data_IF_397617517036
#
_entry.id   IF_397617517036
#
_cell.length_a   1.000
_cell.length_b   1.000
_cell.length_c   1.000
_cell.angle_alpha   90.00
_cell.angle_beta   90.00
_cell.angle_gamma   90.00
#
_symmetry.space_group_name_H-M   'P 1'
#
loop_
_entity.id
_entity.type
_entity.pdbx_description
1 polymer ?
#
# COMPACT_ATOMS: atom_id res chain seq x y z
N UNK A 1 -15.48 5.55 22.70
CA UNK A 1 -15.36 5.07 21.31
C UNK A 1 -16.62 4.35 20.52
N UNK A 2 -17.66 4.49 19.25
CA UNK A 2 -18.33 4.07 18.59
C UNK A 2 -17.29 2.76 17.81
N UNK A 3 -18.18 1.77 17.98
CA UNK A 3 -17.56 0.71 17.51
C UNK A 3 -18.46 0.52 16.05
N UNK A 4 -17.42 -0.53 14.86
CA UNK A 4 -18.35 -0.65 14.00
C UNK A 4 -18.81 0.60 12.86
N UNK A 5 -18.14 1.44 13.12
CA UNK A 5 -18.42 2.81 12.62
C UNK A 5 -17.45 3.21 11.75
N UNK A 6 -17.82 3.49 10.18
CA UNK A 6 -16.77 4.16 9.39
C UNK A 6 -17.15 6.05 9.36
N UNK A 7 -16.70 6.63 8.59
CA UNK A 7 -16.74 7.81 8.20
C UNK A 7 -16.90 7.77 6.58
N UNK A 8 -18.03 8.34 6.16
CA UNK A 8 -17.98 8.57 4.81
C UNK A 8 -18.31 9.35 4.25
N UNK A 9 -18.46 10.77 5.10
CA UNK A 9 -18.32 12.35 4.51
C UNK A 9 -17.74 13.31 5.50
N UNK A 10 -16.87 14.41 5.20
CA UNK A 10 -16.97 15.57 6.14
C UNK A 10 -17.67 16.44 5.86
N UNK A 11 -18.59 17.57 5.67
CA UNK A 11 -19.23 18.72 5.54
C UNK A 11 -18.89 19.61 6.39
N UNK A 12 -18.43 20.65 5.39
CA UNK A 12 -18.44 21.86 6.35
C UNK A 12 -19.67 22.90 6.55
N UNK A 13 -19.80 23.07 7.69
CA UNK A 13 -21.56 23.96 7.72
C UNK A 13 -20.81 25.07 8.41
N UNK A 14 -20.84 25.94 7.98
CA UNK A 14 -20.31 27.16 8.62
C UNK A 14 -19.09 26.80 9.80
N UNK A 15 -19.19 26.98 11.31
CA UNK A 15 -17.73 27.02 11.91
C UNK A 15 -17.21 25.64 12.06
N UNK A 16 -18.10 24.57 11.92
CA UNK A 16 -17.50 23.44 12.43
C UNK A 16 -18.08 22.55 11.00
N UNK A 17 -17.66 21.27 11.59
CA UNK A 17 -17.70 20.09 10.52
C UNK A 17 -18.76 19.21 10.75
N UNK A 18 -19.35 18.59 10.04
CA UNK A 18 -20.39 17.47 10.14
C UNK A 18 -19.95 16.14 9.39
N UNK A 19 -19.70 15.42 10.24
CA UNK A 19 -19.18 13.91 9.91
C UNK A 19 -20.34 13.18 9.81
N UNK A 20 -19.98 12.52 8.90
CA UNK A 20 -21.62 11.78 8.28
C UNK A 20 -20.54 10.01 8.25
N UNK A 21 -21.20 9.46 9.41
CA UNK A 21 -21.27 8.07 10.05
C UNK A 21 -21.99 7.28 9.65
N UNK A 22 -21.50 6.08 9.49
CA UNK A 22 -22.32 4.62 9.06
C UNK A 22 -21.64 3.68 9.88
N UNK A 23 -22.45 2.77 10.06
CA UNK A 23 -22.45 1.33 10.77
C UNK A 23 -21.67 0.26 9.65
N UNK A 24 -21.33 -0.57 9.84
CA UNK A 24 -20.63 -1.78 9.12
C UNK A 24 -21.68 -2.62 9.14
N UNK A 25 -22.45 -2.77 10.05
CA UNK A 25 -23.35 -4.08 9.79
C UNK A 25 -24.97 -3.66 9.20
N UNK A 26 -25.33 -2.22 10.06
CA UNK A 26 -26.49 -1.52 9.56
C UNK A 26 -26.39 -0.80 8.54
N UNK A 27 -26.33 -1.00 7.06
CA UNK A 27 -25.71 0.35 6.20
C UNK A 27 -26.91 1.23 6.05
N UNK A 28 -27.90 0.92 6.21
CA UNK A 28 -29.19 1.99 6.06
C UNK A 28 -29.38 2.76 7.19
N UNK A 29 -28.26 2.59 8.30
CA UNK A 29 -28.37 3.50 9.63
C UNK A 29 -27.22 4.69 9.31
N UNK A 30 -27.52 6.16 9.08
CA UNK A 30 -26.78 6.82 9.08
C UNK A 30 -26.34 7.82 10.39
N UNK A 31 -25.78 8.38 10.63
CA UNK A 31 -25.39 9.50 11.92
C UNK A 31 -24.53 10.44 11.28
N UNK A 32 -25.48 11.41 11.86
CA UNK A 32 -24.54 12.95 11.56
C UNK A 32 -24.25 13.41 12.85
N UNK A 33 -22.70 13.77 12.86
CA UNK A 33 -22.30 14.46 14.40
C UNK A 33 -21.40 15.54 13.72
N UNK A 34 -21.99 17.03 14.32
CA UNK A 34 -21.44 18.10 14.30
C UNK A 34 -20.35 17.78 15.29
N UNK A 35 -18.93 18.34 15.09
CA UNK A 35 -17.67 18.34 15.64
C UNK A 35 -16.73 19.51 15.26
N UNK A 36 -15.77 20.08 15.88
CA UNK A 36 -15.02 21.10 15.42
C UNK A 36 -14.16 20.57 14.66
N UNK A 37 -13.19 18.98 14.64
CA UNK A 37 -12.54 19.03 14.48
C UNK A 37 -12.39 17.71 13.82
N UNK A 38 -12.22 17.28 12.72
CA UNK A 38 -11.99 15.59 12.43
C UNK A 38 -10.44 15.00 12.17
N UNK A 39 -9.86 14.14 12.99
CA UNK A 39 -8.60 13.57 12.76
C UNK A 39 -9.08 12.21 11.88
N UNK A 40 -8.31 12.10 10.56
CA UNK A 40 -8.42 10.82 10.29
C UNK A 40 -7.04 10.06 10.40
N UNK A 41 -6.82 9.01 10.49
CA UNK A 41 -5.82 7.94 10.40
C UNK A 41 -6.14 6.26 10.18
N UNK A 42 -5.30 6.51 8.43
CA UNK A 42 -6.59 4.97 8.67
C UNK A 42 -5.52 4.27 7.54
N UNK A 43 -4.49 4.80 7.98
CA UNK A 43 -2.87 3.97 7.33
C UNK A 43 -2.74 4.57 5.53
N UNK A 44 -1.71 3.85 4.87
CA UNK A 44 -1.52 4.26 3.11
C UNK A 44 -1.43 3.23 2.63
N UNK A 45 -1.45 4.16 1.17
CA UNK A 45 -1.37 2.95 0.04
C UNK A 45 -0.05 3.11 -0.38
N UNK A 46 0.26 1.92 -1.66
CA UNK A 46 1.58 2.03 -1.46
C UNK A 46 1.57 2.80 -3.09
N UNK A 47 2.70 3.41 -3.20
CA UNK A 47 2.99 4.56 -4.14
C UNK A 47 4.23 3.89 -5.40
N UNK A 48 2.96 2.90 -5.92
CA UNK A 48 3.86 1.87 -7.22
C UNK A 48 3.31 1.87 -7.97
N UNK A 49 3.30 3.45 -8.91
CA UNK A 49 2.40 3.89 -10.10
C UNK A 49 3.84 3.63 -11.12
N UNK A 50 5.10 4.25 -10.85
CA UNK A 50 6.73 3.73 -11.27
C UNK A 50 6.75 2.62 -11.18
N UNK A 51 6.32 1.55 -10.65
CA UNK A 51 6.47 0.15 -10.68
C UNK A 51 5.79 -0.25 -11.57
N UNK A 52 4.16 0.02 -11.71
CA UNK A 52 3.45 -0.22 -12.50
C UNK A 52 3.80 -0.14 -14.36
N UNK A 53 4.23 1.45 -14.05
CA UNK A 53 4.71 1.98 -15.57
C UNK A 53 6.09 1.29 -16.16
N UNK A 54 7.20 0.48 -15.48
CA UNK A 54 8.29 0.03 -16.07
C UNK A 54 7.89 -1.40 -16.05
N UNK A 55 7.29 -2.01 -15.20
CA UNK A 55 7.40 -3.66 -15.05
C UNK A 55 6.65 -4.34 -16.71
N UNK A 56 6.23 -4.06 -17.89
CA UNK A 56 6.18 -4.40 -18.63
C UNK A 56 7.73 -4.23 -19.44
N UNK A 57 7.96 -3.40 -19.31
CA UNK A 57 9.50 -3.45 -19.95
C UNK A 57 10.40 -4.05 -19.35
N UNK A 58 10.53 -4.80 -17.95
CA UNK A 58 11.68 -5.30 -17.61
C UNK A 58 11.62 -6.31 -17.79
N UNK A 59 12.95 -7.47 -17.32
CA UNK A 59 12.99 -9.42 -17.72
C UNK A 59 12.02 -9.58 -17.35
N UNK A 60 11.87 -9.68 -15.93
CA UNK A 60 11.61 -10.46 -14.73
C UNK A 60 9.36 -9.88 -14.90
N UNK A 61 9.45 -8.96 -15.71
CA UNK A 61 7.83 -8.35 -15.35
C UNK A 61 7.38 -7.81 -13.68
N UNK A 62 8.57 -7.56 -13.40
CA UNK A 62 8.25 -7.42 -11.76
C UNK A 62 8.42 -8.67 -10.75
N UNK A 63 8.10 -9.80 -11.61
CA UNK A 63 8.30 -11.16 -10.81
C UNK A 63 9.47 -11.34 -9.81
N UNK A 64 9.30 -11.95 -8.56
CA UNK A 64 10.43 -12.14 -7.85
C UNK A 64 9.84 -13.40 -7.28
N UNK A 65 11.41 -14.40 -7.56
CA UNK A 65 11.38 -16.04 -7.00
C UNK A 65 11.42 -15.92 -5.57
N UNK A 66 10.19 -16.62 -5.15
CA UNK A 66 10.25 -16.02 -3.42
C UNK A 66 11.61 -17.22 -2.68
N UNK A 67 11.33 -18.47 -3.84
CA UNK A 67 12.52 -19.83 -3.08
C UNK A 67 14.10 -19.50 -3.49
N UNK A 68 14.39 -18.92 -4.22
CA UNK A 68 15.38 -17.60 -4.28
C UNK A 68 15.76 -16.76 -3.55
N UNK A 69 14.85 -16.03 -3.46
CA UNK A 69 14.65 -15.24 -1.64
C UNK A 69 15.11 -15.87 -0.71
N UNK A 70 14.34 -16.71 -0.64
CA UNK A 70 14.83 -17.50 0.53
C UNK A 70 16.19 -18.42 0.72
N UNK A 71 16.07 -18.65 -0.09
CA UNK A 71 18.08 -19.62 -0.37
C UNK A 71 18.64 -18.57 -0.49
N UNK A 72 18.62 -17.57 -0.27
CA UNK A 72 19.62 -16.30 -0.36
C UNK A 72 20.42 -16.88 -2.09
N UNK A 73 19.57 -17.06 -3.38
CA UNK A 73 20.16 -17.38 -4.46
C UNK A 73 19.71 -16.03 -5.26
N UNK A 74 20.50 -15.99 -6.24
CA UNK A 74 20.42 -15.11 -7.28
C UNK A 74 19.10 -15.48 -7.67
N UNK A 75 17.83 -13.85 -8.48
CA UNK A 75 16.93 -13.71 -9.05
C UNK A 75 17.56 -13.89 -10.17
N UNK A 76 16.35 -15.50 -11.01
CA UNK A 76 16.63 -15.49 -12.65
C UNK A 76 15.60 -15.59 -13.46
N UNK A 77 14.69 -15.08 -13.16
CA UNK A 77 13.24 -15.23 -14.44
C UNK A 77 13.68 -14.18 -15.28
N UNK A 78 13.53 -14.51 -16.43
CA UNK A 78 13.47 -14.29 -17.74
C UNK A 78 11.91 -14.32 -18.22
N UNK A 79 10.57 -13.90 -17.68
CA UNK A 79 10.00 -13.87 -18.22
C UNK A 79 9.07 -13.05 -19.40
N UNK A 80 10.25 -11.94 -20.06
CA UNK A 80 10.11 -11.12 -21.10
C UNK A 80 12.27 -10.99 -21.41
N UNK A 81 12.68 -12.26 -22.07
CA UNK A 81 14.01 -12.08 -22.59
C UNK A 81 14.31 -10.93 -23.27
N UNK A 82 13.95 -10.08 -24.17
CA UNK A 82 14.06 -8.57 -24.26
C UNK A 82 14.23 -7.14 -23.20
N UNK A 83 13.70 -7.62 -22.17
CA UNK A 83 13.47 -6.82 -20.93
C UNK A 83 14.61 -6.60 -20.76
N UNK A 84 15.58 -5.26 -20.71
CA UNK A 84 16.91 -4.62 -20.62
C UNK A 84 17.10 -4.37 -19.37
N UNK A 85 16.44 -4.76 -18.06
CA UNK A 85 16.80 -4.40 -16.36
C UNK A 85 15.85 -5.50 -15.94
N UNK A 86 16.40 -5.88 -14.50
CA UNK A 86 15.30 -6.55 -13.58
C UNK A 86 14.79 -5.47 -12.65
N UNK A 87 13.07 -5.85 -12.31
CA UNK A 87 12.73 -4.82 -11.61
C UNK A 87 12.02 -5.41 -10.37
N UNK A 88 12.49 -4.77 -9.17
CA UNK A 88 11.35 -5.19 -7.90
C UNK A 88 10.99 -4.02 -7.05
N UNK A 89 10.12 -4.62 -6.50
CA UNK A 89 9.79 -3.06 -5.10
C UNK A 89 10.06 -3.56 -4.57
N UNK A 90 10.29 -2.94 -3.02
CA UNK A 90 10.85 -3.22 -1.47
C UNK A 90 10.27 -2.24 -0.71
N UNK A 91 9.74 -2.69 0.59
CA UNK A 91 9.56 -1.70 1.79
C UNK A 91 8.12 -1.01 1.08
N UNK A 92 7.50 0.27 1.40
CA UNK A 92 6.62 0.92 1.36
C UNK A 92 5.91 0.84 -0.01
N UNK A 93 6.91 0.18 -1.42
CA UNK A 93 6.74 0.56 -2.55
C UNK A 93 5.57 -0.98 -2.32
N UNK A 94 6.05 -2.08 -2.04
CA UNK A 94 5.12 -3.17 -1.96
C UNK A 94 4.08 -3.28 -1.21
N UNK A 95 4.17 -2.70 0.21
CA UNK A 95 3.47 -2.91 1.35
C UNK A 95 3.87 -1.65 2.47
N UNK A 96 2.81 -0.63 2.81
CA UNK A 96 3.20 -0.21 3.58
C UNK A 96 3.24 -0.74 5.09
N UNK A 97 4.38 -0.50 5.89
CA UNK A 97 4.57 -1.36 7.35
C UNK A 97 5.41 -0.19 8.19
N UNK A 98 6.60 -0.34 8.01
CA UNK A 98 7.38 0.13 8.74
C UNK A 98 9.15 0.28 7.85
N UNK A 99 9.98 1.25 8.89
CA UNK A 99 11.41 1.56 8.17
C UNK A 99 11.86 0.69 8.49
N UNK A 100 12.10 -0.22 8.92
CA UNK A 100 12.91 -1.35 9.81
C UNK A 100 12.84 -2.15 8.17
N UNK A 101 11.32 -2.74 8.14
CA UNK A 101 10.88 -3.70 7.50
C UNK A 101 11.47 -3.43 5.68
N UNK A 102 11.11 -1.73 5.88
CA UNK A 102 12.08 -1.34 4.69
C UNK A 102 13.05 -1.49 4.34
N UNK A 103 14.35 -1.20 5.29
CA UNK A 103 15.57 -1.82 5.48
C UNK A 103 15.75 -2.80 4.95
N UNK A 104 15.10 -3.91 5.35
CA UNK A 104 15.29 -5.30 5.58
C UNK A 104 15.11 -6.05 4.05
N UNK A 105 13.56 -5.68 3.77
CA UNK A 105 13.34 -6.37 2.24
C UNK A 105 14.25 -5.87 1.37
N UNK A 106 15.00 -4.23 1.52
CA UNK A 106 16.04 -4.13 0.89
C UNK A 106 17.60 -4.69 0.86
N UNK A 107 17.44 -5.08 2.30
CA UNK A 107 19.08 -5.87 2.33
C UNK A 107 18.78 -7.39 1.63
N UNK A 108 17.65 -7.72 1.70
CA UNK A 108 17.35 -9.27 1.32
C UNK A 108 17.79 -9.40 -0.17
N UNK A 109 17.24 -8.18 -0.55
CA UNK A 109 16.63 -8.59 -1.91
C UNK A 109 17.84 -7.82 -2.80
N UNK A 110 19.00 -7.06 -2.35
CA UNK A 110 20.24 -6.63 -2.81
C UNK A 110 21.42 -7.25 -2.47
N UNK A 111 21.24 -8.23 -1.61
CA UNK A 111 22.73 -8.83 -0.66
C UNK A 111 23.24 -9.83 -2.31
N UNK A 112 22.34 -10.53 -3.09
CA UNK A 112 22.19 -11.79 -3.94
C UNK A 112 21.74 -11.22 -5.67
N UNK A 113 21.66 -10.20 -5.83
CA UNK A 113 21.23 -9.11 -6.71
C UNK A 113 22.32 -9.08 -7.86
#
# INVERSE_FOLDING_TARGET
VTADTRILAVKREGNKLVAVLRNEFAQDMEEERVVDQVVAEHGTLPNEDLYLALKPLSRNLGELDQRALIAGAPQAIASNPEGAFQLFRVGDALASRNIHTAIYDSLRLCKDL
#
